data_IF_110652488876
#
_entry.id   IF_110652488876
#
_cell.length_a   1.000
_cell.length_b   1.000
_cell.length_c   1.000
_cell.angle_alpha   90.00
_cell.angle_beta   90.00
_cell.angle_gamma   90.00
#
_symmetry.space_group_name_H-M   'P 1'
#
loop_
_entity.id
_entity.type
_entity.pdbx_description
1 polymer ?
#
# COMPACT_ATOMS: atom_id res chain seq x y z
N UNK A 1 -1.50 -1.15 11.52
CA UNK A 1 -2.63 -0.48 11.15
C UNK A 1 -3.62 -1.47 10.27
N UNK A 2 -4.40 -0.61 9.93
CA UNK A 2 -5.30 -0.79 9.10
C UNK A 2 -5.24 0.80 8.01
N UNK A 3 -5.72 0.49 7.09
CA UNK A 3 -5.49 1.85 6.07
C UNK A 3 -7.19 1.85 5.40
N UNK A 4 -8.02 1.86 6.34
CA UNK A 4 -9.27 2.00 6.12
C UNK A 4 -9.87 2.84 7.32
N UNK A 5 -10.31 4.45 6.82
CA UNK A 5 -10.93 5.06 7.89
C UNK A 5 -12.32 4.39 8.46
N UNK A 6 -13.17 4.33 10.04
CA UNK A 6 -14.45 3.77 10.25
C UNK A 6 -15.72 4.08 9.43
N UNK A 7 -15.72 5.87 8.32
CA UNK A 7 -16.41 6.07 8.32
C UNK A 7 -16.71 5.54 6.86
N UNK A 8 -15.93 4.35 6.37
CA UNK A 8 -16.19 3.94 5.02
C UNK A 8 -16.68 2.29 5.26
N UNK A 9 -17.96 1.48 5.15
CA UNK A 9 -18.13 1.08 5.28
C UNK A 9 -17.84 -0.61 4.09
N UNK A 10 -17.61 -1.62 4.08
CA UNK A 10 -17.33 -2.47 3.60
C UNK A 10 -15.63 -2.24 2.71
N UNK A 11 -15.63 -3.19 1.28
CA UNK A 11 -14.36 -3.00 1.03
C UNK A 11 -14.24 -1.75 0.18
N UNK A 12 -13.33 -1.10 0.61
CA UNK A 12 -13.46 0.37 -0.66
C UNK A 12 -11.60 -0.02 -0.99
N UNK A 13 -11.28 -0.67 -0.92
CA UNK A 13 -9.79 -0.53 -1.80
C UNK A 13 -9.22 -1.94 -1.53
N UNK A 14 -8.52 -2.52 -2.50
CA UNK A 14 -7.68 -3.84 -2.75
C UNK A 14 -6.65 -3.12 -2.82
N UNK A 15 -5.60 -3.25 -1.79
CA UNK A 15 -3.91 -2.70 -1.74
C UNK A 15 -2.88 -4.34 -2.44
N UNK A 16 -2.10 -3.84 -2.81
CA UNK A 16 -1.28 -4.90 -3.65
C UNK A 16 0.21 -4.64 -3.31
N UNK A 17 1.02 -5.67 -3.43
CA UNK A 17 2.66 -5.40 -3.51
C UNK A 17 3.31 -6.52 -4.24
N UNK A 18 4.03 -5.86 -5.19
CA UNK A 18 4.59 -7.02 -6.15
C UNK A 18 5.50 -6.99 -5.67
N UNK A 19 6.46 -8.58 -5.28
CA UNK A 19 7.07 -8.97 -4.46
C UNK A 19 8.34 -9.16 -5.73
N UNK A 20 9.93 -8.13 -5.27
CA UNK A 20 10.73 -8.16 -6.09
C UNK A 20 11.77 -9.74 -6.20
N UNK A 21 11.98 -9.86 -4.86
CA UNK A 21 12.51 -10.88 -4.57
C UNK A 21 12.12 -12.26 -3.55
N UNK A 22 12.72 -13.23 -3.80
CA UNK A 22 12.09 -14.39 -2.79
C UNK A 22 11.82 -13.72 -1.10
N UNK A 23 10.70 -14.13 -0.27
CA UNK A 23 10.88 -13.92 0.68
C UNK A 23 10.14 -15.43 1.94
N UNK A 24 11.28 -16.04 2.66
CA UNK A 24 11.43 -17.24 3.24
C UNK A 24 11.11 -16.79 4.76
N UNK A 25 10.90 -17.59 5.46
CA UNK A 25 11.22 -17.78 6.50
C UNK A 25 12.54 -16.94 7.64
N UNK A 26 12.15 -16.16 8.28
CA UNK A 26 12.57 -15.04 8.93
C UNK A 26 14.05 -14.33 8.01
N UNK A 27 13.24 -13.79 6.78
CA UNK A 27 13.59 -12.91 6.02
C UNK A 27 12.73 -11.26 6.81
N UNK A 28 12.21 -10.39 6.40
CA UNK A 28 11.51 -8.91 6.28
C UNK A 28 10.54 -9.65 5.84
N UNK A 29 9.18 -9.03 5.98
CA UNK A 29 8.04 -9.54 5.72
C UNK A 29 6.77 -8.80 5.82
N UNK A 30 5.77 -9.05 5.32
CA UNK A 30 4.71 -8.62 5.24
C UNK A 30 4.16 -9.01 6.33
N UNK A 31 3.82 -8.84 7.41
CA UNK A 31 2.49 -9.47 8.19
C UNK A 31 0.82 -9.11 8.77
N UNK A 32 0.09 -9.97 8.57
CA UNK A 32 -1.27 -9.70 8.36
C UNK A 32 -1.87 -10.30 9.69
N UNK A 33 -2.96 -9.34 10.29
CA UNK A 33 -3.83 -10.29 11.68
C UNK A 33 -4.87 -10.69 11.17
N UNK A 34 -5.11 -12.17 10.60
CA UNK A 34 -5.84 -12.81 9.98
C UNK A 34 -7.25 -12.69 10.11
N UNK A 35 -8.12 -12.13 9.63
CA UNK A 35 -9.59 -12.61 9.79
C UNK A 35 -9.63 -10.83 10.09
N UNK A 36 -8.67 -9.90 10.82
CA UNK A 36 -9.61 -8.59 11.08
C UNK A 36 -10.33 -7.95 10.27
N UNK A 37 -10.05 -7.96 9.03
CA UNK A 37 -10.84 -7.28 7.85
C UNK A 37 -12.36 -7.41 8.18
N UNK A 38 -12.75 -8.57 8.53
CA UNK A 38 -13.76 -9.13 8.50
C UNK A 38 -14.73 -8.17 9.74
N UNK A 39 -13.84 -8.08 10.95
CA UNK A 39 -14.20 -7.50 12.38
C UNK A 39 -13.70 -5.76 12.13
N UNK A 40 -13.32 -5.65 11.25
CA UNK A 40 -13.01 -4.05 11.36
C UNK A 40 -14.09 -2.97 11.68
N UNK A 41 -15.11 -3.28 10.88
CA UNK A 41 -16.57 -2.22 11.37
C UNK A 41 -16.50 -2.50 13.05
N UNK A 42 -17.02 -3.87 13.40
CA UNK A 42 -17.41 -3.99 14.65
C UNK A 42 -16.36 -3.52 15.41
N UNK A 43 -14.91 -3.77 15.32
CA UNK A 43 -14.19 -3.56 16.34
C UNK A 43 -14.18 -1.72 16.49
N UNK A 44 -13.90 -0.64 15.20
CA UNK A 44 -14.08 0.55 15.43
C UNK A 44 -15.13 0.87 15.57
N UNK A 45 -16.87 0.53 15.84
CA UNK A 45 -17.61 0.95 16.69
C UNK A 45 -17.27 0.32 18.12
N UNK A 46 -16.98 -0.38 18.41
CA UNK A 46 -16.88 -1.41 19.88
C UNK A 46 -16.16 -0.08 20.53
N UNK A 47 -14.88 0.14 20.12
CA UNK A 47 -13.11 0.64 20.69
C UNK A 47 -14.33 2.47 20.29
N UNK A 48 -15.18 3.23 20.01
CA UNK A 48 -15.42 4.10 19.41
C UNK A 48 -14.31 5.12 18.70
N UNK A 49 -13.85 4.02 18.03
CA UNK A 49 -12.96 4.69 17.26
C UNK A 49 -13.30 5.65 16.05
N UNK A 50 -13.28 7.04 15.76
CA UNK A 50 -13.97 7.97 15.17
C UNK A 50 -12.72 8.60 14.27
N UNK A 51 -12.49 7.94 13.04
CA UNK A 51 -11.04 8.91 12.07
C UNK A 51 -12.09 9.00 10.81
N UNK A 52 -12.03 9.87 10.39
CA UNK A 52 -11.75 10.07 8.88
C UNK A 52 -10.60 10.06 8.40
N UNK A 53 -9.95 9.79 8.65
CA UNK A 53 -8.24 9.52 8.57
C UNK A 53 -7.86 7.78 7.59
N UNK A 54 -7.59 7.44 6.72
CA UNK A 54 -7.75 6.35 6.04
C UNK A 54 -5.96 5.65 6.74
N UNK A 55 -6.06 5.50 8.14
CA UNK A 55 -5.44 5.14 8.12
C UNK A 55 -5.20 4.67 10.04
N UNK A 56 -5.24 3.68 11.03
CA UNK A 56 -5.04 3.66 12.44
C UNK A 56 -4.22 2.41 12.52
N UNK A 57 -3.56 3.55 13.59
CA UNK A 57 -2.60 2.70 14.49
C UNK A 57 -3.18 2.19 15.66
N UNK A 58 -3.31 0.29 15.84
CA UNK A 58 -3.95 -0.40 16.63
C UNK A 58 -2.87 -0.53 18.12
N UNK A 59 -3.58 -0.46 19.12
CA UNK A 59 -2.61 -0.22 20.19
C UNK A 59 -2.67 -1.89 21.33
N UNK A 60 -1.82 -2.16 21.69
CA UNK A 60 -1.28 -3.53 22.36
C UNK A 60 -2.58 -3.97 23.02
N UNK A 61 -3.35 -2.61 23.72
CA UNK A 61 -4.40 -3.05 24.44
C UNK A 61 -5.90 -3.89 23.35
N UNK A 62 -5.86 -3.22 22.51
CA UNK A 62 -6.82 -3.46 21.72
C UNK A 62 -6.63 -5.02 20.43
N UNK A 63 -5.03 -4.90 20.15
CA UNK A 63 -5.04 -5.98 20.02
C UNK A 63 -5.16 -7.54 20.33
N UNK A 64 -5.51 -7.31 21.75
CA UNK A 64 -5.75 -8.42 22.71
C UNK A 64 -7.32 -8.54 21.69
N UNK A 65 -8.33 -7.99 21.66
CA UNK A 65 -9.70 -8.16 21.34
C UNK A 65 -10.09 -8.63 20.07
N UNK A 66 -8.93 -8.56 19.08
CA UNK A 66 -8.93 -9.19 17.60
C UNK A 66 -8.29 -10.64 18.34
N UNK A 67 -7.05 -11.30 18.94
CA UNK A 67 -6.49 -12.14 19.56
C UNK A 67 -7.64 -13.08 20.15
N UNK A 68 -8.39 -12.97 21.33
CA UNK A 68 -9.59 -13.27 21.58
C UNK A 68 -10.73 -13.50 21.12
N UNK A 69 -10.90 -12.71 19.91
CA UNK A 69 -11.63 -13.53 18.74
C UNK A 69 -10.96 -14.63 17.47
N UNK A 70 -9.96 -14.73 18.04
CA UNK A 70 -9.27 -15.94 17.06
C UNK A 70 -8.45 -15.14 15.64
N UNK A 71 -8.27 -13.82 15.58
CA UNK A 71 -7.21 -13.53 14.74
C UNK A 71 -5.53 -14.09 15.29
N UNK A 72 -5.15 -14.36 14.33
CA UNK A 72 -3.34 -14.78 14.59
C UNK A 72 -2.31 -13.74 13.10
N UNK A 73 -1.63 -13.45 13.95
CA UNK A 73 -0.26 -12.94 12.92
C UNK A 73 0.02 -13.44 12.34
N UNK A 74 0.18 -13.50 10.79
CA UNK A 74 0.90 -14.36 9.98
C UNK A 74 1.78 -13.60 9.11
N UNK A 75 2.88 -13.86 9.11
CA UNK A 75 4.26 -13.71 7.85
C UNK A 75 3.67 -14.11 6.35
N UNK A 76 3.92 -13.42 5.81
CA UNK A 76 3.29 -13.76 4.13
C UNK A 76 4.68 -14.12 3.81
N UNK A 77 5.23 -15.09 3.16
CA UNK A 77 6.13 -16.09 2.70
C UNK A 77 5.53 -16.14 0.93
N UNK A 78 6.46 -15.05 -0.18
CA UNK A 78 5.91 -15.57 -1.48
C UNK A 78 7.64 -15.49 -2.27
N UNK A 79 7.42 -16.22 -3.41
CA UNK A 79 8.69 -16.03 -4.16
C UNK A 79 8.75 -14.79 -4.99
N UNK A 80 10.00 -14.32 -5.41
CA UNK A 80 10.11 -13.58 -6.45
C UNK A 80 8.87 -13.66 -7.61
N UNK A 81 8.38 -12.41 -7.94
CA UNK A 81 7.51 -11.70 -8.97
C UNK A 81 5.86 -12.39 -8.93
N UNK A 82 5.77 -12.51 -6.92
CA UNK A 82 4.30 -13.06 -6.45
C UNK A 82 3.44 -11.48 -6.63
N UNK A 83 2.43 -11.35 -6.97
CA UNK A 83 1.67 -10.58 -6.49
C UNK A 83 0.82 -10.68 -4.72
N UNK A 84 0.92 -10.02 -3.58
CA UNK A 84 0.18 -9.75 -2.59
C UNK A 84 -0.71 -9.21 -2.40
N UNK A 85 -1.96 -9.40 -2.60
CA UNK A 85 -3.02 -8.82 -2.12
C UNK A 85 -4.06 -8.93 -1.11
N UNK A 86 -4.22 -7.67 -0.60
CA UNK A 86 -5.48 -7.70 0.95
C UNK A 86 -6.28 -6.56 0.67
N UNK A 87 -7.21 -6.63 1.24
CA UNK A 87 -8.12 -5.81 1.92
C UNK A 87 -7.64 -4.16 2.41
N UNK A 88 -8.49 -3.26 2.09
CA UNK A 88 -8.10 -2.23 3.10
C UNK A 88 -7.86 -2.32 4.37
N UNK A 89 -9.44 -2.63 5.38
CA UNK A 89 -9.48 -3.04 6.50
C UNK A 89 -8.64 -4.40 7.18
N UNK A 90 -7.75 -4.43 6.58
CA UNK A 90 -6.58 -5.96 7.05
C UNK A 90 -6.16 -4.90 7.80
N UNK A 91 -5.58 -5.41 9.19
CA UNK A 91 -4.91 -5.19 10.45
C UNK A 91 -3.75 -5.59 9.24
N UNK A 92 -2.74 -4.89 9.43
CA UNK A 92 -0.89 -5.38 8.90
C UNK A 92 0.18 -4.52 9.33
N UNK A 93 1.10 -4.93 9.36
CA UNK A 93 2.75 -4.16 9.51
C UNK A 93 4.02 -4.78 8.22
N UNK A 94 5.10 -4.11 8.08
CA UNK A 94 5.66 -4.25 8.36
C UNK A 94 6.71 -5.16 9.15
N UNK A 95 7.58 -6.22 8.77
CA UNK A 95 8.20 -7.32 10.18
C UNK A 95 9.45 -7.17 9.70
N UNK A 96 10.62 -6.57 10.24
CA UNK A 96 12.14 -6.87 10.45
C UNK A 96 12.57 -8.20 10.43
N UNK A 97 13.41 -8.64 9.45
CA UNK A 97 14.20 -10.29 9.46
C UNK A 97 14.85 -10.26 10.76
N UNK A 98 14.51 -11.70 11.02
CA UNK A 98 14.83 -12.48 12.14
C UNK A 98 15.99 -12.87 12.43
N UNK A 99 16.57 -13.36 13.51
CA UNK A 99 17.69 -13.95 13.93
C UNK A 99 17.94 -15.06 13.50
N UNK A 100 16.92 -15.96 13.04
CA UNK A 100 16.53 -17.18 12.33
C UNK A 100 17.48 -17.31 11.22
N UNK A 101 17.77 -15.77 10.19
CA UNK A 101 18.09 -15.99 8.86
C UNK A 101 19.51 -15.12 9.31
N UNK A 102 20.46 -16.10 8.99
CA UNK A 102 21.87 -14.84 9.15
C UNK A 102 22.15 -14.10 8.20
N UNK A 103 21.89 -15.00 6.60
CA UNK A 103 21.74 -13.74 5.82
C UNK A 103 20.52 -14.05 5.00
N UNK A 104 19.45 -12.82 5.64
CA UNK A 104 17.86 -12.22 4.83
C UNK A 104 18.01 -12.32 3.50
N UNK A 105 17.46 -12.31 2.91
CA UNK A 105 16.82 -11.82 1.22
C UNK A 105 16.99 -10.18 1.50
N UNK A 106 17.03 -9.29 0.09
CA UNK A 106 16.66 -8.11 0.50
C UNK A 106 15.42 -7.99 0.23
N UNK A 107 14.61 -6.99 1.08
CA UNK A 107 13.07 -7.14 0.79
C UNK A 107 12.97 -5.35 0.33
N UNK A 108 12.29 -5.79 -1.34
CA UNK A 108 12.12 -4.96 -2.33
C UNK A 108 10.33 -5.23 -2.58
N UNK A 109 9.78 -4.05 -2.72
CA UNK A 109 7.91 -4.73 -3.25
C UNK A 109 8.03 -2.97 -3.74
N UNK A 110 6.83 -3.42 -4.97
CA UNK A 110 6.73 -2.05 -5.35
C UNK A 110 4.98 -2.02 -5.24
N UNK A 111 4.52 -1.31 -3.97
CA UNK A 111 3.19 -1.16 -3.93
C UNK A 111 1.93 -1.10 -4.81
N UNK A 112 1.04 -1.62 -4.78
CA UNK A 112 -0.58 -1.14 -5.91
C UNK A 112 -1.84 -1.12 -5.07
N UNK A 113 -2.50 0.12 -5.90
CA UNK A 113 -3.72 0.32 -5.33
C UNK A 113 -4.69 0.01 -5.89
N UNK A 114 -5.99 -0.69 -5.95
CA UNK A 114 -6.61 -1.09 -6.68
C UNK A 114 -8.20 -0.17 -6.33
N UNK A 115 -8.61 0.55 -7.19
CA UNK A 115 -10.20 1.07 -6.92
C UNK A 115 -11.06 1.16 -8.61
N UNK A 116 -12.37 1.09 -8.65
CA UNK A 116 -12.68 1.27 -9.66
C UNK A 116 -12.93 2.84 -9.99
N UNK A 117 -12.41 2.68 -11.41
CA UNK A 117 -12.20 4.21 -12.24
C UNK A 117 -13.42 5.16 -11.83
N UNK A 118 -14.43 4.43 -12.10
CA UNK A 118 -15.81 5.05 -12.24
C UNK A 118 -15.93 6.00 -11.05
N UNK A 119 -15.34 5.62 -9.82
CA UNK A 119 -15.27 6.58 -8.57
C UNK A 119 -14.45 7.57 -8.13
N UNK A 120 -13.68 7.73 -9.43
CA UNK A 120 -12.60 8.94 -9.25
C UNK A 120 -12.97 10.38 -10.12
N UNK A 121 -13.09 11.05 -9.62
CA UNK A 121 -13.21 12.66 -9.98
C UNK A 121 -12.08 13.01 -10.89
N UNK A 122 -12.03 13.70 -12.03
CA UNK A 122 -11.41 14.38 -13.47
C UNK A 122 -10.20 14.98 -12.39
N UNK A 123 -10.50 15.36 -11.24
CA UNK A 123 -9.24 16.50 -10.53
C UNK A 123 -8.20 14.89 -9.61
N UNK A 124 -8.98 14.41 -9.56
CA UNK A 124 -8.01 12.97 -9.32
C UNK A 124 -7.27 12.81 -10.27
N UNK A 125 -7.68 12.10 -11.52
CA UNK A 125 -6.94 11.57 -12.79
C UNK A 125 -6.24 13.00 -13.58
N UNK A 126 -6.58 14.07 -13.14
CA UNK A 126 -5.37 15.04 -13.56
C UNK A 126 -4.05 15.41 -12.76
N UNK A 127 -4.49 14.88 -11.34
CA UNK A 127 -3.27 14.60 -10.38
C UNK A 127 -2.07 13.53 -10.39
N UNK A 128 -3.31 11.97 -11.11
CA UNK A 128 -2.45 11.42 -11.10
C UNK A 128 -1.23 11.53 -12.35
N UNK A 129 -1.89 11.73 -13.39
CA UNK A 129 -1.08 12.26 -14.48
C UNK A 129 -0.25 13.13 -14.17
N UNK A 130 -0.14 13.90 -13.46
CA UNK A 130 0.61 15.29 -12.96
C UNK A 130 2.00 14.09 -12.20
N UNK A 131 1.72 13.55 -11.39
CA UNK A 131 2.59 12.71 -10.52
C UNK A 131 3.04 11.52 -11.10
N UNK A 132 2.81 10.75 -12.31
CA UNK A 132 3.39 9.91 -13.12
C UNK A 132 4.26 11.14 -14.13
N UNK A 133 3.72 11.97 -14.83
CA UNK A 133 5.04 13.13 -15.64
C UNK A 133 5.96 13.72 -14.64
N UNK A 134 5.45 14.30 -13.17
CA UNK A 134 6.84 14.52 -12.59
C UNK A 134 7.44 13.37 -11.83
N UNK A 135 7.17 12.00 -12.06
CA UNK A 135 7.93 10.67 -11.67
C UNK A 135 7.42 10.95 -10.03
N UNK A 136 6.50 11.11 -9.31
CA UNK A 136 6.36 11.10 -8.15
C UNK A 136 5.45 10.06 -7.14
N UNK A 137 5.73 9.56 -6.18
CA UNK A 137 5.15 8.67 -5.80
C UNK A 137 4.16 9.05 -4.94
N UNK A 138 2.62 8.55 -4.57
CA UNK A 138 1.73 9.10 -4.31
C UNK A 138 1.36 8.23 -2.70
N UNK A 139 0.60 8.70 -1.83
CA UNK A 139 -0.36 7.55 -1.07
C UNK A 139 -0.82 6.42 -1.88
N UNK A 140 -0.91 5.25 -0.75
CA UNK A 140 -2.02 4.51 -1.20
C UNK A 140 -2.93 4.52 -1.94
N UNK A 141 -3.83 5.48 -1.52
CA UNK A 141 -5.12 5.64 -1.90
C UNK A 141 -4.94 6.30 -3.34
N UNK A 142 -5.72 5.26 -5.12
CA UNK A 142 -5.25 6.14 -6.06
C UNK A 142 -6.50 7.07 -6.46
N UNK A 143 -7.02 7.61 -5.88
CA UNK A 143 -8.46 8.76 -5.45
C UNK A 143 -8.85 8.96 -4.32
N UNK A 144 -9.50 10.00 -4.49
CA UNK A 144 -10.23 10.46 -2.96
C UNK A 144 -8.85 11.16 -1.93
N UNK A 145 -8.77 12.26 -1.67
CA UNK A 145 -7.62 12.66 -0.78
C UNK A 145 -5.89 11.89 -0.74
N UNK A 146 -5.99 11.30 -2.14
CA UNK A 146 -4.67 11.02 -2.32
C UNK A 146 -4.15 12.34 -1.98
N UNK A 147 -2.64 12.14 -2.16
CA UNK A 147 -1.15 13.12 -1.89
C UNK A 147 0.06 12.86 -2.67
N UNK A 148 0.54 13.77 -3.25
CA UNK A 148 1.97 13.44 -4.05
C UNK A 148 2.74 13.58 -2.91
N UNK A 149 3.61 12.58 -2.95
CA UNK A 149 5.00 12.79 -2.26
C UNK A 149 6.04 13.40 -2.73
N UNK A 150 6.83 14.49 -1.63
CA UNK A 150 7.45 15.19 -2.51
C UNK A 150 8.78 14.82 -3.51
N UNK A 151 9.28 15.07 -4.51
CA UNK A 151 9.97 14.86 -5.51
C UNK A 151 11.07 13.98 -5.47
N UNK A 152 11.83 14.27 -4.20
CA UNK A 152 12.89 13.32 -3.48
C UNK A 152 12.05 12.62 -2.49
N UNK A 153 12.95 11.19 -2.34
CA UNK A 153 12.57 10.32 -1.66
C UNK A 153 13.40 10.47 -0.38
N UNK A 154 12.06 10.08 0.79
CA UNK A 154 12.54 10.15 1.99
C UNK A 154 14.12 8.97 2.13
N UNK A 155 15.34 9.40 2.40
CA UNK A 155 16.18 8.39 2.92
C UNK A 155 16.37 8.67 4.04
N UNK A 156 17.08 7.39 5.03
CA UNK A 156 16.96 7.08 6.80
C UNK A 156 18.48 6.78 6.61
N UNK A 157 19.04 7.79 7.16
CA UNK A 157 20.37 7.45 7.32
C UNK A 157 21.56 7.54 6.29
N UNK A 158 21.12 7.77 5.06
CA UNK A 158 21.99 8.14 4.12
C UNK A 158 21.84 9.33 2.78
N UNK A 159 22.82 10.07 3.07
CA UNK A 159 22.08 11.04 2.04
C UNK A 159 22.08 10.15 0.34
N UNK A 160 21.36 9.42 0.21
CA UNK A 160 21.38 9.33 -1.53
C UNK A 160 21.43 10.41 -2.92
N UNK A 161 22.75 10.13 -3.53
CA UNK A 161 22.88 11.10 -4.42
C UNK A 161 20.82 11.67 -5.23
N UNK A 162 21.00 12.44 -5.66
CA UNK A 162 19.43 12.94 -6.51
C UNK A 162 19.72 12.75 -7.92
N UNK A 163 18.67 11.65 -8.31
CA UNK A 163 19.02 11.44 -9.57
C UNK A 163 17.73 12.25 -10.05
N UNK A 164 18.67 13.37 -11.00
CA UNK A 164 18.10 14.48 -11.36
C UNK A 164 17.44 14.54 -12.65
N UNK A 165 17.90 13.09 -13.60
CA UNK A 165 17.44 12.43 -14.55
C UNK A 165 17.31 11.14 -14.59
N UNK A 166 16.13 10.35 -14.61
CA UNK A 166 15.96 8.99 -15.02
C UNK A 166 16.17 9.02 -16.45
N UNK A 167 17.53 8.31 -17.10
CA UNK A 167 17.96 7.99 -18.23
C UNK A 167 16.87 6.93 -19.22
N UNK A 168 15.57 6.46 -18.26
CA UNK A 168 14.85 6.03 -19.35
C UNK A 168 13.40 6.66 -19.62
N UNK A 169 13.14 6.43 -20.78
CA UNK A 169 11.41 7.05 -21.46
C UNK A 169 10.75 6.00 -21.08
N UNK A 170 10.18 5.71 -20.33
CA UNK A 170 8.87 4.49 -20.18
C UNK A 170 8.37 4.82 -21.78
N UNK A 171 8.43 3.50 -22.41
CA UNK A 171 7.39 3.21 -23.62
C UNK A 171 6.09 2.51 -22.95
N UNK A 172 4.94 3.46 -22.51
CA UNK A 172 3.96 2.49 -22.21
C UNK A 172 2.75 1.94 -23.22
N UNK A 173 2.21 0.84 -23.01
CA UNK A 173 1.17 0.31 -24.02
C UNK A 173 -0.16 1.28 -23.27
N UNK A 174 -1.27 1.68 -24.73
CA UNK A 174 -1.78 2.35 -24.46
C UNK A 174 -2.99 2.06 -23.04
N UNK A 175 -2.77 0.76 -22.61
CA UNK A 175 -3.87 0.37 -21.72
C UNK A 175 -3.10 0.36 -20.31
N UNK A 176 -1.78 0.48 -20.23
CA UNK A 176 -0.99 1.48 -19.33
C UNK A 176 -1.48 2.55 -18.56
N UNK A 177 -1.41 3.13 -19.79
CA UNK A 177 -1.71 4.82 -19.90
C UNK A 177 -3.12 4.93 -19.48
N UNK A 178 -4.19 4.04 -20.11
CA UNK A 178 -5.48 4.11 -19.46
C UNK A 178 -5.37 3.69 -17.85
N UNK A 179 -4.62 3.08 -17.27
CA UNK A 179 -4.78 3.16 -15.44
C UNK A 179 -4.21 4.20 -15.14
N UNK A 180 -3.26 4.92 -15.95
CA UNK A 180 -2.72 6.06 -15.17
C UNK A 180 -3.79 7.35 -14.86
N UNK A 181 -4.78 7.33 -15.65
CA UNK A 181 -6.23 8.48 -16.39
C UNK A 181 -5.62 8.65 -18.01
N UNK A 182 -4.64 8.64 -18.37
CA UNK A 182 -4.41 9.21 -19.86
C UNK A 182 -5.65 8.28 -20.24
N UNK A 183 -6.08 9.96 -21.52
CA UNK A 183 -7.15 9.32 -22.77
C UNK A 183 -6.35 8.97 -24.04
N UNK A 184 -6.89 8.12 -25.03
CA UNK A 184 -6.33 7.26 -25.72
C UNK A 184 -5.58 8.45 -26.98
N UNK A 185 -5.75 9.95 -26.69
CA UNK A 185 -4.72 10.80 -27.45
C UNK A 185 -4.12 11.90 -26.58
N UNK A 186 -3.36 11.36 -25.80
CA UNK A 186 -3.03 12.53 -25.01
C UNK A 186 -1.63 11.98 -24.73
N UNK A 187 -0.57 12.81 -25.26
CA UNK A 187 0.79 12.34 -25.33
C UNK A 187 1.68 12.63 -23.84
N UNK A 188 2.63 11.64 -23.63
CA UNK A 188 3.18 11.73 -22.56
C UNK A 188 4.86 12.63 -22.64
N UNK A 189 4.44 14.11 -21.83
CA UNK A 189 5.29 15.20 -21.80
C UNK A 189 7.05 14.49 -21.31
#
# INVERSE_FOLDING_TARGET
HTDQANTKIGLHCVQGMINIFDIEQGDATFSVLTGSNNLHEEFMKEHNINTSIDWYRISDANLQWFIDKGCKWKNILAPAGSIILWDSRLFHMAMEATLERPKPHFRFGIYVCMLPKSKAKSTDIEKRILAFNQRRMTTHWPYNKFRLFPKFPRTYGIDLPILNNLPIKLKLKSRALGLIGFKNKQKII
#
